data_IF_564436310940
#
_entry.id   IF_564436310940
#
_cell.length_a   1.000
_cell.length_b   1.000
_cell.length_c   1.000
_cell.angle_alpha   90.00
_cell.angle_beta   90.00
_cell.angle_gamma   90.00
#
_symmetry.space_group_name_H-M   'P 1'
#
loop_
_entity.id
_entity.type
_entity.pdbx_description
1 polymer ?
#
# COMPACT_ATOMS: atom_id res chain seq x y z
N UNK A 1 -0.13 -8.95 10.40
CA UNK A 1 1.19 -9.00 9.34
C UNK A 1 2.73 -9.15 9.90
N UNK A 2 2.98 -8.45 10.72
CA UNK A 2 4.04 -9.05 11.58
C UNK A 2 4.35 -10.42 11.95
N UNK A 3 3.31 -10.97 12.51
CA UNK A 3 3.53 -12.35 13.01
C UNK A 3 3.64 -13.38 11.67
N UNK A 4 3.02 -13.29 10.77
CA UNK A 4 3.55 -13.54 9.34
C UNK A 4 4.72 -13.74 8.92
N UNK A 5 5.11 -12.43 8.60
CA UNK A 5 6.49 -11.96 8.51
C UNK A 5 7.78 -13.02 9.51
N UNK A 6 7.18 -13.28 10.96
CA UNK A 6 8.48 -13.63 11.38
C UNK A 6 7.73 -15.56 11.47
N UNK A 7 6.97 -15.84 11.35
CA UNK A 7 6.42 -17.59 11.05
C UNK A 7 7.23 -17.49 9.52
N UNK A 8 7.68 -16.90 8.25
CA UNK A 8 8.39 -17.07 7.16
C UNK A 8 9.71 -17.30 7.42
N UNK A 9 10.17 -16.42 8.17
CA UNK A 9 11.48 -15.90 8.68
C UNK A 9 12.13 -17.10 9.53
N UNK A 10 10.90 -17.96 9.99
CA UNK A 10 11.40 -19.05 11.20
C UNK A 10 12.09 -20.28 10.09
N UNK A 11 10.75 -20.43 9.19
CA UNK A 11 10.81 -21.18 8.15
C UNK A 11 12.20 -21.23 7.42
N UNK A 12 12.30 -19.91 7.18
CA UNK A 12 13.62 -19.54 6.27
C UNK A 12 15.21 -19.54 7.03
N UNK A 13 15.13 -19.89 8.30
CA UNK A 13 16.00 -20.51 9.00
C UNK A 13 16.38 -22.06 9.29
N UNK A 14 15.08 -22.55 9.43
CA UNK A 14 14.89 -23.67 9.55
C UNK A 14 15.25 -24.45 8.25
N UNK A 15 15.30 -23.68 7.28
CA UNK A 15 15.47 -24.20 5.49
C UNK A 15 16.66 -23.98 5.49
N UNK A 16 17.99 -23.70 6.25
CA UNK A 16 19.15 -23.02 5.86
C UNK A 16 18.90 -21.72 4.90
N UNK A 17 18.44 -21.24 4.44
CA UNK A 17 17.64 -20.53 3.12
C UNK A 17 18.31 -18.79 3.95
N UNK A 18 20.01 -19.27 3.59
CA UNK A 18 20.46 -17.74 4.10
C UNK A 18 21.73 -17.58 3.37
N UNK A 19 21.37 -16.12 2.83
CA UNK A 19 22.61 -15.35 2.07
C UNK A 19 23.61 -14.40 2.80
N UNK A 20 24.76 -14.84 3.40
CA UNK A 20 25.60 -13.92 4.00
C UNK A 20 25.36 -13.95 5.36
N UNK A 21 24.61 -15.19 6.05
CA UNK A 21 24.00 -14.88 7.32
C UNK A 21 22.79 -14.00 7.44
N UNK A 22 21.89 -13.69 6.14
CA UNK A 22 20.72 -13.35 6.16
C UNK A 22 19.93 -14.29 5.71
N UNK A 23 18.59 -14.62 6.36
CA UNK A 23 17.49 -15.28 5.94
C UNK A 23 17.17 -14.94 4.71
N UNK A 24 17.03 -14.98 3.35
CA UNK A 24 15.89 -14.90 2.69
C UNK A 24 14.23 -15.43 2.30
N UNK A 25 13.30 -14.88 1.50
CA UNK A 25 12.58 -15.43 1.56
C UNK A 25 12.02 -15.18 -0.29
N UNK A 26 11.03 -16.47 -0.20
CA UNK A 26 10.10 -16.02 -2.04
C UNK A 26 9.38 -15.59 -1.53
N UNK A 27 9.20 -14.68 -2.19
CA UNK A 27 7.59 -13.90 -1.98
C UNK A 27 6.99 -13.59 -3.41
N UNK A 28 5.76 -14.14 -3.72
CA UNK A 28 4.58 -13.72 -4.75
C UNK A 28 3.90 -12.00 -4.30
N UNK A 29 4.18 -11.15 -5.20
CA UNK A 29 3.73 -9.89 -5.47
C UNK A 29 2.81 -9.85 -6.57
N UNK A 30 1.76 -8.61 -5.92
CA UNK A 30 0.61 -8.69 -7.05
C UNK A 30 -0.31 -7.51 -6.83
N UNK A 31 -0.27 -7.04 -7.32
CA UNK A 31 -1.09 -5.29 -7.50
C UNK A 31 -1.45 -4.51 -8.89
N UNK A 32 -2.75 -4.05 -8.36
CA UNK A 32 -3.46 -3.39 -9.72
C UNK A 32 -3.86 -1.92 -9.31
N UNK A 33 -3.98 -0.92 -10.33
CA UNK A 33 -4.62 0.11 -10.12
C UNK A 33 -6.23 -0.43 -10.97
N UNK A 34 -7.69 0.27 -10.26
CA UNK A 34 -8.36 -0.03 -10.47
C UNK A 34 -8.85 0.56 -12.04
N UNK A 35 -9.56 0.16 -12.77
CA UNK A 35 -9.91 1.02 -14.47
C UNK A 35 -11.39 1.61 -13.64
N UNK A 36 -11.12 2.85 -13.93
CA UNK A 36 -12.20 3.79 -14.01
C UNK A 36 -12.93 3.81 -15.13
N UNK A 37 -14.77 3.54 -15.28
CA UNK A 37 -15.01 3.85 -16.69
C UNK A 37 -16.26 4.71 -17.05
N UNK A 38 -16.06 5.94 -16.13
CA UNK A 38 -17.04 7.06 -16.45
C UNK A 38 -16.43 7.94 -17.50
N UNK A 39 -17.38 8.03 -18.94
CA UNK A 39 -17.28 8.34 -19.92
C UNK A 39 -15.97 8.11 -21.08
N UNK A 40 -14.50 8.03 -20.22
CA UNK A 40 -13.14 7.91 -20.69
C UNK A 40 -12.76 6.92 -19.94
N UNK A 41 -12.05 6.14 -20.46
CA UNK A 41 -11.76 4.92 -20.17
C UNK A 41 -10.12 5.57 -19.60
N UNK A 42 -10.02 5.51 -17.99
CA UNK A 42 -8.21 5.88 -17.58
C UNK A 42 -8.17 4.99 -16.09
N UNK A 43 -7.24 5.02 -15.89
CA UNK A 43 -6.65 4.32 -14.74
C UNK A 43 -6.95 5.23 -13.74
N UNK A 44 -7.22 4.54 -12.68
CA UNK A 44 -7.29 5.70 -11.40
C UNK A 44 -6.68 5.75 -10.51
N UNK A 45 -6.58 7.02 -9.75
CA UNK A 45 -5.40 7.53 -9.39
C UNK A 45 -5.42 6.42 -7.92
N UNK A 46 -6.03 5.53 -7.80
CA UNK A 46 -5.72 5.02 -6.53
C UNK A 46 -5.03 3.35 -6.69
N UNK A 47 -4.36 2.69 -6.44
CA UNK A 47 -3.85 1.51 -6.52
C UNK A 47 -3.29 0.75 -5.22
N UNK A 48 -3.47 -0.26 -5.58
CA UNK A 48 -2.56 -1.47 -4.24
C UNK A 48 -1.96 -2.69 -4.82
N UNK A 49 -0.66 -2.91 -4.01
CA UNK A 49 0.27 -3.59 -3.58
C UNK A 49 0.23 -4.40 -2.73
N UNK A 50 0.48 -5.71 -2.95
CA UNK A 50 0.38 -6.98 -1.83
C UNK A 50 1.82 -7.75 -2.09
N UNK A 51 2.11 -7.79 -0.92
CA UNK A 51 3.42 -8.86 -0.92
C UNK A 51 2.83 -10.20 -0.03
N UNK A 52 3.14 -11.25 -0.46
CA UNK A 52 2.04 -12.83 -0.15
C UNK A 52 3.32 -13.56 -0.05
N UNK A 53 3.67 -14.31 1.09
CA UNK A 53 4.89 -15.20 1.31
C UNK A 53 4.52 -16.43 0.69
N UNK A 54 5.21 -17.16 -0.07
CA UNK A 54 5.18 -17.79 -1.36
C UNK A 54 4.89 -19.32 -0.47
N UNK A 55 5.41 -20.11 1.02
CA UNK A 55 5.58 -20.69 1.26
C UNK A 55 3.91 -20.86 2.68
N UNK A 56 4.10 -19.44 3.32
CA UNK A 56 2.89 -19.70 4.42
C UNK A 56 1.66 -19.32 3.73
N UNK A 57 1.65 -18.87 1.91
CA UNK A 57 0.23 -17.97 1.45
C UNK A 57 0.22 -16.91 1.93
N UNK A 58 0.16 -16.38 3.29
CA UNK A 58 -0.17 -15.08 3.71
C UNK A 58 0.41 -13.88 3.23
N UNK A 59 -0.42 -13.11 3.88
CA UNK A 59 0.03 -12.12 3.75
C UNK A 59 0.94 -11.35 4.39
N UNK A 60 1.87 -11.08 4.06
CA UNK A 60 3.23 -9.88 4.69
C UNK A 60 2.96 -8.42 4.59
N UNK A 61 2.73 -7.82 3.23
CA UNK A 61 2.37 -6.27 3.70
C UNK A 61 1.90 -5.79 2.57
N UNK A 62 0.87 -5.13 2.64
CA UNK A 62 -0.25 -4.27 1.24
C UNK A 62 0.39 -3.04 1.64
N UNK A 63 0.33 -2.09 0.19
CA UNK A 63 0.63 -1.05 0.40
C UNK A 63 -0.53 -0.51 -0.88
N UNK A 64 -1.32 0.58 0.23
CA UNK A 64 -1.91 1.36 -0.95
C UNK A 64 -2.12 3.15 -1.16
N UNK A 65 -1.59 3.23 -2.51
CA UNK A 65 -1.50 4.47 -2.84
C UNK A 65 -3.04 5.14 -3.31
N UNK A 66 -3.34 6.10 -2.88
CA UNK A 66 -4.44 7.41 -3.15
C UNK A 66 -4.38 8.03 -3.38
N UNK A 67 -4.46 8.93 -4.35
CA UNK A 67 -4.64 10.37 -4.62
C UNK A 67 -5.82 11.16 -4.21
N UNK A 68 -5.36 12.00 -3.33
CA UNK A 68 -6.87 13.01 -2.85
C UNK A 68 -6.88 13.84 -2.77
N UNK A 69 -7.70 15.14 -2.80
CA UNK A 69 -7.56 16.32 -2.67
C UNK A 69 -7.00 16.90 -1.96
N UNK A 70 -5.58 17.40 -1.40
CA UNK A 70 -5.14 17.90 -0.41
C UNK A 70 -5.41 19.12 0.29
N UNK A 71 -6.62 19.75 0.21
CA UNK A 71 -7.67 21.02 0.54
C UNK A 71 -8.65 20.21 1.19
N UNK A 72 -9.42 19.38 0.60
CA UNK A 72 -10.31 18.59 1.30
C UNK A 72 -9.95 17.91 2.18
N UNK A 73 -8.66 16.82 2.57
CA UNK A 73 -8.23 16.37 3.21
C UNK A 73 -7.76 17.47 4.72
N UNK A 74 -7.31 18.29 4.16
CA UNK A 74 -6.77 19.01 5.42
C UNK A 74 -8.10 20.10 5.95
N UNK A 75 -8.79 20.49 5.20
CA UNK A 75 -10.36 21.28 5.75
C UNK A 75 -11.07 20.08 6.36
N UNK A 76 -11.03 19.17 6.99
CA UNK A 76 -11.31 17.60 7.30
C UNK A 76 -10.55 17.60 8.65
N UNK A 77 -9.49 18.27 8.69
CA UNK A 77 -8.45 17.89 9.96
C UNK A 77 -8.82 18.97 10.83
N UNK A 78 -9.12 19.97 10.28
CA UNK A 78 -9.44 21.26 10.94
C UNK A 78 -10.70 21.41 10.80
N UNK A 79 -11.21 21.99 11.70
CA UNK A 79 -13.27 22.16 11.98
C UNK A 79 -13.42 23.61 11.24
N UNK A 80 -13.28 23.68 9.69
CA UNK A 80 -13.04 25.05 9.28
C UNK A 80 -13.76 25.08 8.27
N UNK A 81 -14.86 25.76 8.49
CA UNK A 81 -15.67 26.18 7.44
C UNK A 81 -15.35 26.37 5.88
N UNK A 82 -16.22 26.28 4.22
CA UNK A 82 -16.07 25.37 3.49
C UNK A 82 -16.15 26.68 2.60
N UNK A 83 -16.01 27.88 2.66
CA UNK A 83 -16.27 28.62 1.47
C UNK A 83 -15.62 29.17 0.53
N UNK A 84 -14.25 29.42 0.77
CA UNK A 84 -13.71 30.14 -0.41
C UNK A 84 -12.19 29.54 -0.22
N UNK A 85 -12.12 27.92 -1.12
CA UNK A 85 -10.85 27.74 -1.90
C UNK A 85 -11.34 27.46 -2.97
N UNK A 86 -11.53 27.85 -4.26
CA UNK A 86 -11.90 27.75 -5.70
C UNK A 86 -10.40 28.22 -6.48
N UNK A 87 -9.66 26.91 -7.06
CA UNK A 87 -8.93 26.86 -7.94
C UNK A 87 -7.40 26.77 -7.44
N UNK A 88 -6.45 25.55 -7.29
CA UNK A 88 -5.43 24.90 -7.55
C UNK A 88 -5.59 23.50 -7.28
N UNK A 89 -4.41 23.38 -8.09
CA UNK A 89 -4.42 21.93 -8.48
C UNK A 89 -3.80 21.54 -7.57
N UNK A 90 -3.64 21.42 -6.43
CA UNK A 90 -3.07 20.56 -4.93
C UNK A 90 -3.62 18.80 -4.44
N UNK A 91 -3.23 18.79 -5.48
CA UNK A 91 -3.82 16.95 -5.16
C UNK A 91 -1.98 16.36 -4.13
N UNK A 92 -2.52 16.03 -3.19
CA UNK A 92 -1.43 14.60 -2.32
C UNK A 92 -1.81 13.56 -2.48
N UNK A 93 -0.78 12.96 -2.62
CA UNK A 93 -0.85 11.48 -2.56
C UNK A 93 -0.54 10.47 -0.99
N UNK A 94 -1.24 10.04 -0.78
CA UNK A 94 -0.99 9.35 0.45
C UNK A 94 -0.78 7.93 0.40
N UNK A 95 0.55 7.31 0.86
CA UNK A 95 1.06 5.72 1.05
C UNK A 95 0.35 5.40 2.40
N UNK A 96 -1.17 5.08 2.21
CA UNK A 96 -1.26 3.86 3.60
C UNK A 96 -0.25 2.38 3.44
N UNK A 97 0.80 2.83 4.09
CA UNK A 97 1.66 1.63 4.55
C UNK A 97 0.83 0.84 5.45
N UNK A 98 0.21 -0.54 4.99
CA UNK A 98 -0.54 -1.02 6.15
C UNK A 98 0.51 -2.00 7.18
N UNK A 99 1.69 -1.54 7.77
CA UNK A 99 2.40 -1.67 8.39
C UNK A 99 3.53 -1.40 8.62
N UNK A 100 3.71 -0.47 10.05
CA UNK A 100 4.61 -0.63 11.10
C UNK A 100 4.00 -0.97 12.84
#
# INVERSE_FOLDING_TARGET
>A
MHANAMEEKKLALEEARTEQGLPYITVIVDGGWTKRSYEHSYSSLAGVACIIGQKTKKLLYIGIKNKFCYVCATTKREHVLQKLFRFFNCYGTNYYRGGV
#
